data_IF_263705528908
#
_entry.id   IF_263705528908
#
_cell.length_a   1.000
_cell.length_b   1.000
_cell.length_c   1.000
_cell.angle_alpha   90.00
_cell.angle_beta   90.00
_cell.angle_gamma   90.00
#
_symmetry.space_group_name_H-M   'P 1'
#
loop_
_entity.id
_entity.type
_entity.pdbx_description
1 polymer ?
#
# COMPACT_ATOMS: atom_id res chain seq x y z
N UNK A 1 -8.96 -17.00 42.60
CA UNK A 1 -9.39 -17.36 42.99
C UNK A 1 -11.21 -17.83 42.40
N UNK A 2 -11.29 -19.22 42.41
CA UNK A 2 -12.59 -19.61 41.57
C UNK A 2 -13.89 -19.53 42.05
N UNK A 3 -15.15 -18.81 41.32
CA UNK A 3 -16.48 -18.67 42.01
C UNK A 3 -16.75 -17.63 41.68
N UNK A 4 -18.22 -17.49 41.18
CA UNK A 4 -19.31 -17.76 40.64
C UNK A 4 -20.63 -16.43 40.37
N UNK A 5 -21.10 -17.15 39.28
CA UNK A 5 -22.51 -16.83 38.91
C UNK A 5 -23.24 -15.27 38.89
N UNK A 6 -24.38 -15.15 38.30
CA UNK A 6 -25.13 -15.74 36.90
C UNK A 6 -25.37 -14.90 36.35
N UNK A 7 -25.31 -15.58 34.49
CA UNK A 7 -27.17 -15.31 33.93
C UNK A 7 -27.25 -14.64 33.76
N UNK A 8 -27.75 -14.01 32.44
CA UNK A 8 -28.00 -13.84 31.53
C UNK A 8 -27.78 -13.90 30.17
N UNK A 9 -27.40 -14.56 29.64
CA UNK A 9 -28.05 -15.05 28.04
C UNK A 9 -29.03 -14.13 27.52
N UNK A 10 -29.08 -13.50 26.17
CA UNK A 10 -29.96 -12.92 25.69
C UNK A 10 -29.18 -13.36 24.21
N UNK A 11 -29.52 -14.85 23.52
CA UNK A 11 -29.55 -14.65 22.42
C UNK A 11 -29.27 -14.13 20.86
N UNK A 12 -27.49 -14.96 20.45
CA UNK A 12 -27.25 -15.05 19.27
C UNK A 12 -28.48 -15.36 18.39
N UNK A 13 -29.39 -14.16 17.73
CA UNK A 13 -30.10 -14.60 17.06
C UNK A 13 -28.68 -14.15 15.88
N UNK A 14 -28.99 -15.91 15.15
CA UNK A 14 -28.28 -16.27 13.86
C UNK A 14 -27.69 -15.46 12.91
N UNK A 15 -26.04 -15.38 13.26
CA UNK A 15 -25.69 -16.30 11.84
C UNK A 15 -26.31 -17.90 11.12
N UNK A 16 -26.68 -17.96 10.56
CA UNK A 16 -27.42 -19.09 9.61
C UNK A 16 -26.31 -19.75 10.12
N UNK A 17 -26.45 -21.08 10.98
CA UNK A 17 -25.66 -22.04 11.04
C UNK A 17 -25.23 -22.84 9.75
N UNK A 18 -24.18 -22.61 9.10
CA UNK A 18 -23.25 -23.27 8.20
C UNK A 18 -24.05 -24.65 8.86
N UNK A 19 -24.62 -25.41 8.00
CA UNK A 19 -24.71 -26.92 8.99
C UNK A 19 -23.22 -27.82 9.31
N UNK A 20 -23.54 -28.25 10.48
CA UNK A 20 -22.19 -29.55 10.46
C UNK A 20 -21.99 -30.68 9.30
N UNK A 21 -21.23 -29.81 8.52
CA UNK A 21 -20.90 -30.55 7.24
C UNK A 21 -19.41 -31.37 7.94
N UNK A 22 -19.79 -32.64 8.48
CA UNK A 22 -18.51 -33.58 8.35
C UNK A 22 -17.44 -33.11 7.61
N UNK A 23 -16.48 -33.74 8.56
CA UNK A 23 -15.41 -33.12 8.28
C UNK A 23 -14.96 -33.29 6.83
N UNK A 24 -14.33 -32.22 5.82
CA UNK A 24 -14.87 -32.09 4.61
C UNK A 24 -13.68 -33.78 4.02
N UNK A 25 -14.34 -34.61 3.64
CA UNK A 25 -13.49 -35.69 2.57
C UNK A 25 -12.51 -34.89 1.84
N UNK A 26 -11.47 -35.19 1.26
CA UNK A 26 -10.86 -34.48 0.41
C UNK A 26 -11.42 -33.41 -0.71
N UNK A 27 -11.47 -32.00 -0.67
CA UNK A 27 -12.29 -31.82 -1.80
C UNK A 27 -12.71 -29.80 -1.82
N UNK A 28 -11.45 -29.13 -1.25
CA UNK A 28 -11.00 -27.59 -2.09
C UNK A 28 -9.48 -27.45 -1.65
N UNK A 29 -8.44 -27.57 -3.13
CA UNK A 29 -7.59 -27.09 -3.13
C UNK A 29 -6.89 -25.70 -3.60
N UNK A 30 -8.30 -25.07 -4.52
CA UNK A 30 -8.01 -23.76 -5.35
C UNK A 30 -9.00 -23.25 -4.41
N UNK A 31 -8.11 -21.55 -4.05
CA UNK A 31 -8.75 -20.72 -3.62
C UNK A 31 -8.99 -19.59 -4.90
N UNK A 32 -10.45 -19.19 -4.70
CA UNK A 32 -10.72 -18.42 -6.12
C UNK A 32 -11.02 -16.82 -5.01
N UNK A 33 -10.67 -15.79 -5.80
CA UNK A 33 -10.57 -14.78 -5.45
C UNK A 33 -12.13 -14.04 -4.68
N UNK A 34 -12.35 -13.20 -4.08
CA UNK A 34 -13.71 -12.93 -3.14
C UNK A 34 -14.01 -11.82 -4.44
N UNK A 35 -13.40 -11.46 -4.93
CA UNK A 35 -13.33 -10.01 -5.70
C UNK A 35 -13.74 -10.18 -7.28
N UNK A 36 -14.69 -9.55 -7.63
CA UNK A 36 -15.01 -9.63 -9.46
C UNK A 36 -13.58 -9.84 -10.68
N UNK A 37 -13.65 -10.51 -11.34
CA UNK A 37 -12.79 -11.51 -11.79
C UNK A 37 -12.37 -9.78 -13.25
N UNK A 38 -11.47 -9.29 -13.55
CA UNK A 38 -11.36 -8.31 -14.25
C UNK A 38 -11.20 -9.06 -15.44
N UNK A 39 -11.63 -7.74 -16.71
CA UNK A 39 -11.77 -8.47 -17.94
C UNK A 39 -11.05 -9.20 -18.29
N UNK A 40 -11.30 -10.31 -19.74
CA UNK A 40 -9.91 -10.64 -20.23
C UNK A 40 -9.53 -9.78 -21.72
N UNK A 41 -10.02 -9.02 -22.02
CA UNK A 41 -9.71 -8.12 -22.86
C UNK A 41 -8.27 -7.67 -22.81
N UNK A 42 -7.53 -7.70 -23.72
CA UNK A 42 -6.39 -7.40 -23.10
C UNK A 42 -6.01 -6.00 -23.77
N UNK A 43 -5.76 -5.27 -22.40
CA UNK A 43 -4.99 -3.49 -22.76
C UNK A 43 -4.25 -3.44 -22.38
N UNK A 44 -2.72 -2.37 -22.40
CA UNK A 44 -1.87 -1.95 -21.42
C UNK A 44 -2.00 -1.04 -20.39
N UNK A 45 -1.18 -1.09 -19.56
CA UNK A 45 -1.31 -0.15 -18.71
C UNK A 45 -1.63 1.15 -19.19
N UNK A 46 -0.31 1.75 -20.36
CA UNK A 46 -0.35 2.68 -21.18
C UNK A 46 -2.12 3.50 -21.80
N UNK A 47 -2.52 2.55 -22.41
CA UNK A 47 -3.72 2.74 -23.07
C UNK A 47 -5.04 2.77 -21.27
N UNK A 48 -4.69 2.48 -19.93
CA UNK A 48 -5.62 2.76 -19.02
C UNK A 48 -5.22 4.08 -18.14
N UNK A 49 -3.55 4.19 -18.38
CA UNK A 49 -3.07 5.82 -18.25
C UNK A 49 -3.57 6.96 -19.14
N UNK A 50 -4.04 6.80 -20.68
CA UNK A 50 -4.67 7.15 -21.71
C UNK A 50 -6.11 7.63 -20.94
N UNK A 51 -6.73 6.66 -20.63
CA UNK A 51 -8.37 6.45 -20.01
C UNK A 51 -7.76 7.22 -18.61
N UNK A 52 -7.16 7.20 -17.60
CA UNK A 52 -7.44 8.38 -16.79
C UNK A 52 -7.63 9.54 -17.04
N UNK A 53 -6.25 10.01 -17.93
CA UNK A 53 -6.00 11.42 -18.55
C UNK A 53 -6.93 12.29 -19.23
N UNK A 54 -7.90 11.60 -19.65
CA UNK A 54 -9.12 12.25 -20.56
C UNK A 54 -10.25 12.61 -19.06
N UNK A 55 -9.89 11.88 -18.30
CA UNK A 55 -10.90 12.65 -16.73
C UNK A 55 -10.15 13.15 -16.87
N UNK A 56 -8.88 13.35 -16.01
CA UNK A 56 -8.01 14.35 -15.03
C UNK A 56 -6.97 14.76 -15.61
N UNK A 57 -6.79 15.50 -16.92
CA UNK A 57 -6.21 16.22 -17.65
C UNK A 57 -5.20 17.48 -17.11
N UNK A 58 -5.93 17.97 -16.31
CA UNK A 58 -5.32 19.55 -15.45
C UNK A 58 -5.06 19.08 -14.27
N UNK A 59 -5.54 17.93 -13.86
CA UNK A 59 -5.12 17.38 -12.59
C UNK A 59 -3.58 17.35 -12.21
N UNK A 60 -2.63 17.45 -11.10
CA UNK A 60 -1.29 16.71 -10.84
C UNK A 60 -1.24 15.14 -11.69
N UNK A 61 -0.55 14.74 -12.03
CA UNK A 61 0.27 13.45 -12.17
C UNK A 61 1.47 13.33 -11.30
N UNK A 62 2.35 14.39 -11.69
CA UNK A 62 3.78 13.63 -11.07
C UNK A 62 4.29 15.18 -10.21
N UNK A 63 4.43 15.69 -8.69
CA UNK A 63 4.93 16.63 -8.29
C UNK A 63 6.65 16.34 -7.81
N UNK A 64 7.22 17.05 -7.94
CA UNK A 64 9.04 16.91 -7.23
C UNK A 64 8.72 17.46 -5.70
N UNK A 65 9.32 16.08 -4.87
CA UNK A 65 8.84 16.74 -3.30
C UNK A 65 9.56 17.84 -3.16
N UNK A 66 11.14 18.21 -3.49
CA UNK A 66 11.57 19.15 -3.44
C UNK A 66 11.05 20.32 -4.03
N UNK A 67 11.32 20.73 -4.94
CA UNK A 67 10.95 22.13 -5.87
C UNK A 67 9.34 22.40 -5.74
N UNK A 68 8.65 21.27 -5.77
CA UNK A 68 6.97 21.82 -5.48
C UNK A 68 6.54 21.92 -6.72
N UNK A 69 7.28 21.81 -8.44
CA UNK A 69 6.80 22.28 -9.16
C UNK A 69 6.17 20.59 -9.93
N UNK A 70 5.03 20.53 -10.62
CA UNK A 70 4.60 19.45 -10.94
C UNK A 70 4.14 19.33 -12.49
N UNK A 71 3.74 18.30 -12.40
CA UNK A 71 2.99 18.73 -14.21
C UNK A 71 1.98 17.08 -14.42
N UNK A 72 0.73 17.90 -14.95
CA UNK A 72 -0.63 17.56 -15.10
C UNK A 72 -0.68 16.52 -15.99
N UNK A 73 -1.48 15.72 -16.13
CA UNK A 73 -1.96 14.26 -17.13
C UNK A 73 -1.79 15.00 -18.43
N UNK A 74 -1.88 15.90 -18.32
CA UNK A 74 -2.02 16.03 -20.08
C UNK A 74 -0.40 16.49 -20.14
N UNK A 75 -0.30 17.27 -19.78
CA UNK A 75 1.65 17.55 -19.89
C UNK A 75 2.31 16.64 -19.47
N UNK A 76 2.06 15.36 -18.68
CA UNK A 76 2.50 14.22 -18.51
C UNK A 76 2.16 13.23 -20.29
N UNK A 77 1.10 13.32 -20.58
CA UNK A 77 0.64 12.03 -21.69
C UNK A 77 1.79 13.18 -23.19
N UNK A 78 1.56 14.27 -23.04
CA UNK A 78 2.42 14.80 -24.09
C UNK A 78 3.90 15.02 -24.09
N UNK A 79 4.30 14.89 -22.68
CA UNK A 79 6.06 14.23 -22.61
C UNK A 79 5.91 12.49 -23.24
N UNK A 80 5.36 11.58 -23.26
CA UNK A 80 4.94 10.44 -23.01
C UNK A 80 5.07 9.96 -24.37
N UNK A 81 4.27 11.00 -25.70
CA UNK A 81 4.08 10.76 -26.82
C UNK A 81 5.34 11.43 -27.54
N UNK A 82 5.42 12.57 -27.37
CA UNK A 82 7.02 12.81 -27.43
C UNK A 82 8.55 11.65 -27.81
N UNK A 83 8.41 11.41 -26.47
CA UNK A 83 9.05 11.02 -26.60
C UNK A 83 9.19 9.53 -26.84
N UNK A 84 7.88 8.67 -26.76
CA UNK A 84 7.62 7.90 -27.75
C UNK A 84 7.87 8.24 -29.34
N UNK A 85 7.49 9.06 -29.93
CA UNK A 85 8.01 9.54 -31.06
C UNK A 85 9.56 9.70 -31.14
N UNK A 86 10.30 10.16 -30.38
CA UNK A 86 11.59 10.05 -30.79
C UNK A 86 12.60 8.72 -30.96
N UNK A 87 11.70 7.67 -29.77
CA UNK A 87 12.28 6.63 -29.72
C UNK A 87 12.08 5.68 -31.24
N UNK A 88 10.79 5.90 -32.08
CA UNK A 88 10.60 5.34 -33.18
C UNK A 88 11.22 6.13 -34.23
N UNK A 89 11.87 7.12 -34.16
CA UNK A 89 12.39 7.75 -34.72
C UNK A 89 14.04 7.52 -35.47
N UNK A 90 14.67 7.21 -33.91
CA UNK A 90 15.19 6.68 -33.47
C UNK A 90 15.85 5.12 -33.96
N UNK A 91 14.88 4.21 -34.60
CA UNK A 91 14.78 2.66 -34.99
C UNK A 91 14.78 2.05 -34.64
N UNK A 92 13.56 2.25 -32.62
CA UNK A 92 13.15 1.10 -31.71
C UNK A 92 12.06 0.45 -32.53
N UNK A 93 12.26 -0.54 -32.86
CA UNK A 93 11.49 -1.36 -33.68
C UNK A 93 10.76 -2.49 -32.94
N UNK A 94 10.05 -3.80 -33.58
CA UNK A 94 9.55 -5.24 -32.86
C UNK A 94 11.06 -5.33 -32.97
N UNK A 95 11.21 -6.13 -31.61
CA UNK A 95 12.87 -7.22 -31.79
C UNK A 95 13.72 -6.37 -30.76
N UNK A 96 13.10 -5.62 -30.65
CA UNK A 96 14.42 -4.31 -29.42
C UNK A 96 14.27 -4.41 -28.47
N UNK A 97 15.19 -4.50 -27.39
CA UNK A 97 15.34 -4.68 -25.76
C UNK A 97 15.92 -3.05 -25.51
N UNK A 98 15.17 -2.56 -25.38
CA UNK A 98 15.18 -1.24 -24.61
C UNK A 98 15.12 -1.62 -23.40
N UNK A 99 16.97 -0.73 -23.00
CA UNK A 99 16.87 -0.80 -21.23
C UNK A 99 17.55 0.74 -20.78
N UNK A 100 16.46 0.70 -19.58
CA UNK A 100 16.41 2.26 -19.35
C UNK A 100 16.99 2.53 -17.37
N UNK A 101 18.01 3.15 -17.54
CA UNK A 101 18.51 3.25 -15.64
C UNK A 101 18.08 4.79 -15.50
N UNK A 102 17.13 5.11 -14.91
CA UNK A 102 16.41 6.51 -14.68
C UNK A 102 16.27 6.54 -13.06
N UNK A 103 16.00 7.97 -12.66
CA UNK A 103 15.58 7.72 -11.23
C UNK A 103 13.69 8.15 -11.75
N UNK A 104 13.21 7.37 -10.64
CA UNK A 104 11.50 7.65 -10.88
C UNK A 104 10.72 8.41 -11.52
N UNK A 105 11.10 10.34 -11.34
CA UNK A 105 10.21 10.95 -12.42
C UNK A 105 10.74 10.67 -13.70
N UNK A 106 12.08 10.57 -14.06
CA UNK A 106 12.18 10.06 -16.08
C UNK A 106 11.80 8.70 -15.91
N UNK A 107 11.86 7.31 -15.01
CA UNK A 107 11.36 6.06 -15.09
C UNK A 107 9.97 6.15 -15.51
N UNK A 108 8.94 6.63 -15.19
CA UNK A 108 7.51 6.88 -15.40
C UNK A 108 7.45 6.62 -16.71
N UNK A 109 7.77 8.22 -17.03
CA UNK A 109 7.78 8.73 -17.94
C UNK A 109 8.27 7.97 -19.77
N UNK A 110 9.47 7.21 -19.66
CA UNK A 110 9.87 6.25 -20.34
C UNK A 110 9.44 5.10 -20.69
N UNK A 111 8.98 4.73 -19.40
CA UNK A 111 8.30 3.46 -19.21
C UNK A 111 7.30 3.00 -20.54
N UNK A 112 6.33 4.46 -19.77
CA UNK A 112 4.94 4.61 -20.65
C UNK A 112 5.40 4.47 -21.85
N UNK A 113 6.22 5.56 -22.54
CA UNK A 113 7.00 5.97 -23.52
C UNK A 113 6.75 4.78 -24.43
N UNK A 114 8.10 3.71 -24.07
CA UNK A 114 8.41 2.48 -24.51
C UNK A 114 7.34 1.67 -24.54
N UNK A 115 6.24 1.58 -23.42
CA UNK A 115 4.76 0.63 -23.88
C UNK A 115 3.94 1.33 -24.84
N UNK A 116 3.89 2.61 -24.80
CA UNK A 116 3.07 3.19 -26.44
C UNK A 116 3.93 2.77 -27.50
N UNK A 117 5.09 3.29 -27.82
CA UNK A 117 5.78 2.43 -29.23
C UNK A 117 5.92 1.35 -29.41
N UNK A 118 5.46 0.44 -28.50
CA UNK A 118 5.58 -1.53 -28.48
C UNK A 118 4.23 -1.56 -28.93
N UNK A 119 3.16 -0.49 -28.40
CA UNK A 119 1.75 -0.81 -28.50
C UNK A 119 1.50 -0.38 -30.19
N UNK A 120 2.21 0.73 -30.43
CA UNK A 120 1.95 1.10 -31.88
C UNK A 120 2.86 0.35 -32.79
N UNK A 121 3.46 0.08 -32.74
CA UNK A 121 3.92 -1.36 -33.42
C UNK A 121 3.54 -2.25 -33.32
N UNK A 122 3.06 -3.34 -32.33
CA UNK A 122 2.22 -4.63 -32.26
C UNK A 122 0.45 -4.29 -32.94
N UNK A 123 0.07 -2.78 -32.75
CA UNK A 123 -0.89 -2.27 -33.72
C UNK A 123 -0.82 -3.04 -35.32
N UNK A 124 0.44 -2.02 -36.03
CA UNK A 124 0.68 -2.35 -36.83
C UNK A 124 0.99 -3.85 -37.80
N UNK A 125 1.81 -4.61 -36.92
CA UNK A 125 1.89 -6.05 -37.23
C UNK A 125 0.40 -6.90 -36.74
N UNK A 126 -0.47 -6.33 -36.35
CA UNK A 126 -1.65 -7.21 -36.30
C UNK A 126 -1.32 -8.23 -34.92
N UNK A 127 -0.19 -7.72 -33.98
CA UNK A 127 0.20 -8.70 -32.59
C UNK A 127 -0.65 -8.14 -31.73
N UNK A 128 -0.92 -9.63 -31.01
CA UNK A 128 -1.66 -9.33 -29.37
C UNK A 128 -1.06 -8.35 -28.80
N UNK A 129 -1.70 -7.64 -27.77
CA UNK A 129 -1.65 -6.52 -26.59
C UNK A 129 -1.05 -7.45 -25.77
N UNK A 130 -1.01 -9.10 -25.03
CA UNK A 130 -0.31 -9.37 -24.76
C UNK A 130 1.01 -10.39 -24.84
N UNK A 131 1.28 -9.81 -26.15
CA UNK A 131 2.54 -10.20 -26.46
C UNK A 131 3.63 -8.94 -26.52
N UNK A 132 3.36 -8.04 -25.66
CA UNK A 132 4.17 -6.99 -25.62
C UNK A 132 4.95 -7.05 -24.19
N UNK A 133 6.23 -6.86 -23.68
CA UNK A 133 6.86 -7.41 -22.89
C UNK A 133 7.41 -6.06 -22.03
N UNK A 134 7.47 -5.94 -20.70
CA UNK A 134 8.26 -4.95 -19.58
C UNK A 134 9.43 -6.51 -19.19
N UNK A 135 10.57 -5.84 -19.09
CA UNK A 135 11.36 -6.77 -17.98
C UNK A 135 11.47 -6.02 -16.98
N UNK A 136 11.51 -6.60 -15.93
CA UNK A 136 11.60 -6.35 -14.68
C UNK A 136 12.95 -6.63 -13.33
N UNK A 137 13.69 -5.95 -12.45
CA UNK A 137 14.54 -6.90 -11.94
C UNK A 137 13.74 -7.45 -11.13
N UNK A 138 14.09 -8.83 -10.35
CA UNK A 138 13.24 -9.84 -9.83
C UNK A 138 14.04 -9.31 -8.30
N UNK A 139 13.18 -9.93 -7.36
CA UNK A 139 13.09 -9.86 -6.18
C UNK A 139 14.22 -10.06 -5.14
N UNK A 140 14.79 -8.74 -4.84
CA UNK A 140 16.11 -8.97 -3.62
C UNK A 140 15.81 -9.89 -2.89
N UNK A 141 16.40 -11.02 -2.82
CA UNK A 141 16.34 -12.29 -1.23
C UNK A 141 17.43 -13.37 -1.43
N UNK A 142 17.65 -14.04 -2.97
CA UNK A 142 18.48 -15.45 -2.41
C UNK A 142 19.76 -15.08 -3.69
N UNK A 143 20.65 -15.61 -3.19
CA UNK A 143 22.10 -15.28 -3.95
C UNK A 143 21.84 -16.48 -4.98
N UNK A 144 22.73 -15.72 -6.16
CA UNK A 144 23.02 -17.01 -7.69
C UNK A 144 23.01 -16.66 -9.24
N UNK A 145 21.41 -16.45 -9.13
CA UNK A 145 20.95 -16.19 -10.68
C UNK A 145 20.18 -14.88 -10.49
N UNK A 146 20.48 -13.76 -10.97
CA UNK A 146 19.18 -12.64 -11.39
C UNK A 146 18.58 -13.10 -12.62
N UNK A 147 17.57 -13.44 -13.07
CA UNK A 147 16.78 -14.14 -13.62
C UNK A 147 15.89 -12.80 -13.79
N UNK A 148 15.78 -12.49 -15.29
CA UNK A 148 14.92 -11.15 -15.74
C UNK A 148 13.42 -12.19 -15.76
N UNK A 149 12.58 -11.31 -15.19
CA UNK A 149 11.38 -11.69 -14.85
C UNK A 149 10.71 -10.86 -16.19
N UNK A 150 10.35 -11.52 -17.14
CA UNK A 150 9.40 -10.86 -18.70
C UNK A 150 8.01 -11.17 -17.88
N UNK A 151 7.41 -9.85 -18.45
CA UNK A 151 5.85 -9.36 -17.65
C UNK A 151 5.51 -8.99 -19.14
N UNK A 152 4.22 -9.31 -19.51
CA UNK A 152 3.64 -8.67 -20.49
C UNK A 152 2.75 -7.00 -19.90
N UNK A 153 2.92 -6.20 -20.68
CA UNK A 153 2.31 -4.93 -20.69
C UNK A 153 0.47 -5.23 -19.91
N UNK A 154 -0.30 -5.91 -20.47
CA UNK A 154 -1.29 -6.88 -20.08
C UNK A 154 -1.13 -7.38 -18.68
N UNK A 155 -0.38 -8.40 -18.15
CA UNK A 155 0.20 -8.47 -16.55
C UNK A 155 0.23 -7.89 -15.64
N UNK A 156 0.92 -6.29 -16.18
CA UNK A 156 0.67 -5.22 -15.14
C UNK A 156 -0.29 -4.53 -15.37
N UNK A 157 -1.42 -4.57 -16.32
CA UNK A 157 -2.01 -4.07 -16.34
C UNK A 157 -3.34 -4.61 -15.54
N UNK A 158 -3.43 -5.88 -15.86
CA UNK A 158 -4.05 -6.77 -14.77
C UNK A 158 -4.16 -6.45 -13.40
N UNK A 159 -2.58 -6.16 -12.88
CA UNK A 159 -2.36 -6.36 -11.73
C UNK A 159 -3.00 -5.21 -10.82
N UNK A 160 -2.88 -4.11 -11.68
CA UNK A 160 -3.44 -2.57 -11.59
C UNK A 160 -4.60 -2.35 -11.62
N UNK A 161 -5.77 -3.24 -12.73
CA UNK A 161 -6.88 -3.24 -11.92
C UNK A 161 -7.65 -3.96 -11.09
N UNK A 162 -6.79 -5.25 -11.17
CA UNK A 162 -7.05 -6.11 -9.83
C UNK A 162 -6.87 -4.84 -7.70
N UNK A 163 -6.06 -4.38 -7.99
CA UNK A 163 -5.28 -3.72 -7.12
C UNK A 163 -6.43 -2.36 -7.34
N UNK A 164 -6.78 -2.04 -7.87
CA UNK A 164 -8.15 -0.69 -8.70
C UNK A 164 -9.59 -1.43 -7.69
N UNK A 165 -9.57 -2.70 -8.12
CA UNK A 165 -10.77 -3.50 -7.08
C UNK A 165 -10.88 -3.28 -5.67
N UNK A 166 -9.30 -3.64 -5.38
CA UNK A 166 -8.79 -3.81 -3.20
C UNK A 166 -9.51 -2.69 -2.95
N UNK A 167 -8.39 -1.48 -3.50
CA UNK A 167 -8.19 -0.75 -2.78
C UNK A 167 -8.17 0.71 -3.63
N UNK A 168 -8.27 1.87 -4.04
CA UNK A 168 -7.84 3.08 -4.62
C UNK A 168 -7.81 4.01 -3.86
N UNK A 169 -6.16 4.75 -4.68
CA UNK A 169 -5.70 5.61 -4.00
C UNK A 169 -6.94 7.39 -4.19
N UNK A 170 -7.09 7.84 -2.85
CA UNK A 170 -8.13 8.82 -2.37
C UNK A 170 -7.69 9.96 -2.63
N UNK A 171 -5.89 9.95 -2.43
CA UNK A 171 -4.98 11.18 -2.16
C UNK A 171 -3.81 10.70 -2.88
N UNK A 172 -3.38 11.55 -2.63
CA UNK A 172 -1.51 11.66 -3.52
C UNK A 172 -0.78 10.36 -2.63
N UNK A 173 0.34 10.11 -3.19
CA UNK A 173 1.16 9.11 -3.05
C UNK A 173 2.47 9.40 -2.69
N UNK A 174 3.13 9.52 -1.64
CA UNK A 174 4.77 9.78 -1.07
C UNK A 174 5.47 8.92 -1.91
N UNK A 175 6.28 8.93 -3.05
CA UNK A 175 7.03 7.89 -3.98
C UNK A 175 8.47 7.91 -4.10
N UNK A 176 8.88 7.25 -2.62
CA UNK A 176 10.27 6.83 -2.68
C UNK A 176 10.95 5.47 -3.09
N UNK A 177 9.78 4.56 -3.14
CA UNK A 177 10.20 3.31 -3.78
C UNK A 177 11.04 3.52 -5.48
N UNK A 178 11.81 2.67 -5.52
CA UNK A 178 12.34 2.67 -6.71
C UNK A 178 11.06 2.12 -7.93
N UNK A 179 10.90 2.61 -8.98
CA UNK A 179 9.95 2.30 -10.18
C UNK A 179 10.71 1.60 -10.72
N UNK A 180 11.99 1.27 -10.61
CA UNK A 180 12.50 0.20 -11.69
C UNK A 180 12.63 -1.56 -11.51
N UNK A 181 11.48 -1.82 -9.61
CA UNK A 181 11.60 -2.41 -8.91
C UNK A 181 9.92 -2.95 -9.00
N UNK A 182 9.20 -4.16 -9.37
CA UNK A 182 8.22 -4.82 -9.61
C UNK A 182 6.86 -3.43 -8.08
N UNK A 183 6.73 -3.86 -7.55
CA UNK A 183 6.43 -3.36 -6.06
C UNK A 183 6.54 -1.90 -6.38
N UNK A 184 7.25 -0.79 -6.96
CA UNK A 184 7.27 0.26 -7.28
C UNK A 184 6.64 0.68 -8.26
N UNK A 185 7.01 0.11 -9.33
CA UNK A 185 5.88 -0.50 -10.74
C UNK A 185 4.75 -0.33 -10.37
N UNK A 186 4.30 -1.24 -9.65
CA UNK A 186 2.61 -1.65 -9.67
C UNK A 186 1.74 -0.52 -9.03
N UNK A 187 2.52 0.05 -7.98
CA UNK A 187 2.15 2.16 -6.99
C UNK A 187 2.04 2.57 -7.79
N UNK A 188 3.22 3.05 -8.73
CA UNK A 188 2.96 3.70 -9.65
C UNK A 188 1.53 4.00 -10.65
N UNK A 189 1.80 2.70 -11.20
CA UNK A 189 0.51 2.62 -11.85
C UNK A 189 -1.05 2.36 -11.04
N UNK A 190 -1.09 2.22 -9.79
CA UNK A 190 -2.74 2.17 -9.14
C UNK A 190 -2.82 3.52 -8.90
N UNK A 191 -1.27 4.58 -8.88
CA UNK A 191 -1.78 5.84 -8.26
C UNK A 191 -2.39 6.65 -9.96
N UNK A 192 -1.47 6.19 -10.82
CA UNK A 192 -1.65 6.50 -12.30
C UNK A 192 -3.29 6.78 -12.39
N UNK A 193 -3.29 5.78 -12.18
CA UNK A 193 -5.14 5.12 -12.81
C UNK A 193 -6.32 5.52 -11.94
N UNK A 194 -5.62 6.06 -10.36
CA UNK A 194 -6.71 6.68 -9.48
C UNK A 194 -6.77 8.02 -9.33
N UNK A 195 -6.18 9.07 -10.39
CA UNK A 195 -5.81 10.45 -10.96
C UNK A 195 -5.42 11.14 -9.82
N UNK A 196 -4.47 10.47 -9.05
CA UNK A 196 -4.02 11.12 -7.68
C UNK A 196 -2.43 11.82 -8.07
N UNK A 197 -2.03 12.35 -7.45
CA UNK A 197 -0.73 12.84 -7.96
C UNK A 197 0.72 11.92 -7.14
N UNK A 198 1.77 11.42 -7.95
CA UNK A 198 2.61 11.27 -7.01
C UNK A 198 3.70 12.05 -6.81
N UNK A 199 3.80 12.20 -5.23
CA UNK A 199 4.32 13.18 -4.60
C UNK A 199 6.52 12.40 -4.70
N UNK A 200 7.42 12.68 -5.66
CA UNK A 200 8.65 11.94 -6.16
C UNK A 200 9.41 12.65 -5.12
N UNK A 201 10.47 11.74 -4.45
CA UNK A 201 11.34 12.28 -3.59
C UNK A 201 12.41 11.14 -4.60
N UNK A 202 13.64 12.00 -4.39
CA UNK A 202 14.68 11.13 -5.21
C UNK A 202 15.10 10.19 -4.25
N UNK A 203 15.30 10.48 -3.02
CA UNK A 203 15.69 9.25 -2.03
C UNK A 203 15.36 9.74 -0.66
N UNK A 204 15.28 8.80 0.19
CA UNK A 204 15.06 9.47 1.59
C UNK A 204 15.88 10.36 2.62
N UNK A 205 15.54 11.69 2.46
CA UNK A 205 16.52 12.37 3.55
C UNK A 205 14.78 12.68 4.61
N UNK A 206 15.12 12.68 5.60
CA UNK A 206 14.17 12.75 6.90
C UNK A 206 13.68 14.05 7.16
N UNK A 207 14.48 15.24 6.74
CA UNK A 207 13.88 16.28 6.60
C UNK A 207 13.25 16.90 5.28
N UNK A 208 13.25 16.51 4.31
CA UNK A 208 12.85 17.11 3.54
C UNK A 208 11.26 15.99 2.96
N UNK A 209 11.56 14.68 3.72
CA UNK A 209 10.35 13.65 4.00
C UNK A 209 9.39 14.32 4.67
N UNK A 210 9.96 14.95 6.11
CA UNK A 210 8.71 15.31 7.03
C UNK A 210 8.62 16.89 5.98
N UNK A 211 8.87 17.62 5.25
CA UNK A 211 8.61 19.03 4.84
C UNK A 211 7.34 18.33 3.52
N UNK A 212 7.87 17.45 2.52
CA UNK A 212 6.86 17.16 1.85
C UNK A 212 5.50 16.28 2.48
N UNK A 213 5.59 15.80 3.31
CA UNK A 213 4.42 15.55 3.81
C UNK A 213 4.01 16.01 4.66
N UNK A 214 3.97 17.10 5.48
CA UNK A 214 3.91 18.44 6.13
C UNK A 214 3.02 19.39 5.37
N UNK A 215 3.45 19.39 4.00
CA UNK A 215 3.02 20.49 3.40
C UNK A 215 1.81 19.47 2.38
N UNK A 216 1.95 17.54 1.95
CA UNK A 216 0.78 17.75 1.36
C UNK A 216 0.16 16.66 2.04
N UNK A 217 0.10 16.79 4.12
CA UNK A 217 -0.68 16.21 4.65
C UNK A 217 -2.00 15.94 4.61
N UNK A 218 -2.73 17.20 3.40
CA UNK A 218 -4.32 17.76 3.84
C UNK A 218 -4.86 16.83 3.19
N UNK A 219 -3.57 16.42 1.46
CA UNK A 219 -3.99 15.85 0.61
C UNK A 219 -3.86 13.92 0.65
N UNK A 220 -3.01 13.99 1.67
CA UNK A 220 -2.74 12.58 1.69
C UNK A 220 -3.73 11.84 2.97
N UNK A 221 -4.65 10.91 2.56
CA UNK A 221 -5.75 10.17 3.29
C UNK A 221 -5.50 9.06 2.93
N UNK A 222 -5.85 7.68 3.90
CA UNK A 222 -5.98 6.34 3.95
C UNK A 222 -7.46 6.29 4.27
N UNK A 223 -8.05 5.51 3.21
CA UNK A 223 -9.44 5.08 3.06
C UNK A 223 -10.56 6.34 3.50
N UNK A 224 -9.95 7.82 3.07
CA UNK A 224 -10.64 8.89 3.88
C UNK A 224 -10.72 9.07 5.20
N UNK A 225 -9.32 8.22 5.96
CA UNK A 225 -9.07 9.33 6.97
C UNK A 225 -7.55 9.56 6.86
N UNK A 226 -7.72 11.21 7.57
CA UNK A 226 -6.25 11.64 7.84
C UNK A 226 -5.36 10.52 8.84
N UNK A 227 -4.10 10.60 8.40
CA UNK A 227 -3.50 9.42 9.50
C UNK A 227 -3.02 11.14 10.38
N UNK A 228 -3.57 11.33 11.46
CA UNK A 228 -3.17 12.68 12.01
C UNK A 228 -1.78 11.67 12.71
N UNK A 229 -0.43 11.62 12.51
CA UNK A 229 1.03 11.38 13.43
C UNK A 229 0.74 12.49 14.44
N UNK A 230 0.14 12.07 15.49
CA UNK A 230 0.13 12.93 16.72
C UNK A 230 1.62 12.90 16.99
N UNK A 231 2.24 14.58 17.31
CA UNK A 231 3.64 14.72 18.04
C UNK A 231 3.48 15.03 19.38
N UNK A 232 4.34 14.58 20.41
CA UNK A 232 4.40 15.24 21.60
C UNK A 232 4.97 17.18 21.91
N UNK A 233 5.02 17.10 22.72
CA UNK A 233 5.26 18.62 23.27
C UNK A 233 6.71 18.95 22.93
N UNK A 234 7.41 17.96 21.85
CA UNK A 234 8.98 18.01 21.87
C UNK A 234 8.86 17.35 20.44
N UNK A 235 7.57 17.54 19.65
CA UNK A 235 7.78 17.03 18.38
C UNK A 235 7.89 15.87 17.98
N UNK A 236 7.97 14.81 18.59
CA UNK A 236 8.25 13.17 18.42
C UNK A 236 6.84 12.65 18.34
N UNK A 237 7.23 11.66 17.17
CA UNK A 237 6.32 10.83 16.78
C UNK A 237 5.64 9.79 17.92
N UNK A 238 4.30 9.94 18.35
CA UNK A 238 4.22 8.91 19.50
C UNK A 238 3.45 7.76 19.10
N UNK A 239 4.35 6.55 18.48
CA UNK A 239 3.34 5.53 17.84
C UNK A 239 2.97 4.75 19.34
N UNK A 240 1.48 4.27 18.82
CA UNK A 240 0.18 3.63 19.54
C UNK A 240 0.26 1.85 19.30
N UNK A 241 0.73 1.92 19.95
CA UNK A 241 0.27 -0.46 19.26
C UNK A 241 -0.77 -0.67 20.43
N UNK A 242 -1.47 -1.81 19.62
CA UNK A 242 -2.61 -2.16 20.65
C UNK A 242 -2.70 -3.98 20.47
N UNK A 243 -2.21 -4.39 21.87
CA UNK A 243 -2.18 -5.54 21.88
C UNK A 243 -3.23 -6.56 22.43
N UNK A 244 -3.73 -7.83 21.47
CA UNK A 244 -4.46 -8.42 22.15
C UNK A 244 -3.96 -9.93 22.53
N UNK A 245 -4.79 -10.37 23.35
CA UNK A 245 -4.06 -11.75 23.89
C UNK A 245 -4.35 -12.47 23.04
N UNK A 246 -3.66 -13.69 22.03
CA UNK A 246 -4.43 -15.05 22.36
C UNK A 246 -5.48 -15.32 22.60
N UNK A 247 -6.28 -16.73 22.52
CA UNK A 247 -7.00 -17.69 22.71
C UNK A 247 -6.29 -18.10 23.84
N UNK A 248 -6.56 -18.42 24.56
CA UNK A 248 -6.15 -19.58 25.96
C UNK A 248 -4.74 -18.97 26.39
N UNK A 249 -4.44 -17.80 26.02
CA UNK A 249 -3.39 -16.94 26.84
C UNK A 249 -3.57 -16.30 28.04
N UNK A 250 -3.17 -16.49 29.24
CA UNK A 250 -3.23 -15.72 30.62
C UNK A 250 -2.14 -14.44 30.73
N UNK A 251 -2.60 -13.63 30.85
CA UNK A 251 -0.96 -12.55 31.70
C UNK A 251 -0.63 -13.49 32.56
N UNK A 252 0.53 -13.75 32.66
CA UNK A 252 1.72 -14.40 34.27
C UNK A 252 2.24 -13.50 35.21
N UNK A 253 1.42 -13.11 35.87
CA UNK A 253 1.73 -12.08 37.31
C UNK A 253 0.55 -13.02 38.31
N UNK A 254 1.57 -13.45 39.46
CA UNK A 254 1.13 -13.55 40.84
C UNK A 254 1.63 -12.39 41.82
N UNK A 255 0.79 -11.73 42.30
CA UNK A 255 1.09 -10.63 43.22
C UNK A 255 2.18 -11.40 44.43
N UNK A 256 2.63 -10.66 44.78
CA UNK A 256 3.51 -10.43 45.80
C UNK A 256 4.21 -9.14 45.78
N UNK A 257 3.79 -7.87 46.09
CA UNK A 257 3.56 -6.69 46.33
C UNK A 257 2.23 -5.58 46.85
N UNK A 258 2.03 -5.63 47.74
CA UNK A 258 0.51 -4.70 48.04
C UNK A 258 0.91 -3.48 47.56
N UNK A 259 0.77 -3.03 46.10
CA UNK A 259 0.52 -2.20 45.11
C UNK A 259 -0.72 -2.14 44.15
N UNK A 260 -0.83 -1.30 43.63
CA UNK A 260 -2.19 -1.44 42.92
C UNK A 260 -1.63 -2.40 41.62
N UNK A 261 -2.41 -3.43 41.12
CA UNK A 261 -1.95 -4.25 40.63
C UNK A 261 -1.54 -3.95 38.84
N UNK A 262 -2.63 -2.96 38.30
CA UNK A 262 -2.44 -2.44 36.77
C UNK A 262 -1.08 -1.47 37.12
N UNK A 263 -0.58 -1.00 37.54
CA UNK A 263 0.32 0.06 37.58
C UNK A 263 1.55 -0.95 37.37
N UNK A 264 1.47 -1.86 38.89
CA UNK A 264 3.26 -2.70 38.92
C UNK A 264 3.23 -3.25 37.32
N UNK A 265 2.40 -3.97 36.59
CA UNK A 265 2.10 -4.77 35.73
C UNK A 265 2.39 -3.59 34.77
N UNK A 266 2.31 -2.40 34.09
CA UNK A 266 2.54 -1.34 33.31
C UNK A 266 4.25 -1.67 33.67
N UNK A 267 4.30 -1.19 34.16
CA UNK A 267 5.62 -0.72 35.11
C UNK A 267 7.06 -2.11 34.63
N UNK A 268 6.72 -3.73 34.65
CA UNK A 268 6.98 -5.29 34.31
C UNK A 268 7.04 -4.94 32.97
N UNK A 269 6.11 -4.67 32.43
CA UNK A 269 5.84 -4.57 30.74
C UNK A 269 6.85 -3.56 30.07
N UNK A 270 7.14 -2.61 30.56
CA UNK A 270 7.68 -1.38 30.28
C UNK A 270 9.45 -2.01 30.32
N UNK A 271 9.58 -2.68 31.83
CA UNK A 271 11.06 -3.19 31.82
C UNK A 271 11.79 -4.10 31.20
N UNK A 272 10.44 -5.07 30.99
CA UNK A 272 10.55 -6.10 29.99
C UNK A 272 10.91 -5.97 28.35
N UNK A 273 9.80 -5.09 27.76
CA UNK A 273 10.63 -4.45 27.05
C UNK A 273 11.66 -3.40 26.18
N UNK A 274 12.23 -2.77 27.38
CA UNK A 274 13.01 -1.98 27.59
C UNK A 274 14.38 -2.77 27.69
N UNK A 275 14.35 -3.84 28.10
CA UNK A 275 15.28 -5.22 28.05
C UNK A 275 15.76 -4.92 26.75
N UNK A 276 14.83 -5.48 25.94
CA UNK A 276 15.13 -5.89 24.45
C UNK A 276 15.09 -5.23 23.28
N UNK A 277 14.88 -3.50 23.56
CA UNK A 277 14.68 -2.00 22.25
C UNK A 277 15.82 -1.31 22.90
N UNK A 278 16.70 -0.94 21.89
CA UNK A 278 17.31 0.14 21.97
C UNK A 278 16.24 1.20 22.67
N UNK A 279 17.97 2.40 23.97
CA UNK A 279 16.93 3.92 24.24
C UNK A 279 15.55 4.46 24.03
N UNK A 280 15.81 4.31 22.11
CA UNK A 280 14.74 5.10 21.84
C UNK A 280 13.09 4.59 21.81
N UNK A 281 13.40 3.20 21.36
CA UNK A 281 12.41 2.43 21.09
C UNK A 281 11.74 1.76 22.98
N UNK A 282 11.90 2.53 23.37
CA UNK A 282 11.63 1.94 25.21
C UNK A 282 10.02 2.56 25.12
N UNK A 283 8.77 1.69 25.48
CA UNK A 283 7.46 1.72 25.93
C UNK A 283 7.70 3.00 26.45
N UNK A 284 7.30 4.34 26.37
CA UNK A 284 6.48 5.61 27.43
C UNK A 284 5.17 4.98 28.26
N UNK A 285 4.56 4.62 27.72
CA UNK A 285 3.16 4.52 28.77
C UNK A 285 2.87 3.56 27.76
N UNK A 286 1.84 2.83 28.88
CA UNK A 286 1.25 1.16 28.93
C UNK A 286 -0.27 1.85 29.69
N UNK A 287 -1.00 1.18 29.16
CA UNK A 287 -2.51 1.03 29.21
C UNK A 287 -3.45 -0.32 29.24
N UNK A 288 -4.23 -0.62 30.26
CA UNK A 288 -5.05 -1.82 30.14
C UNK A 288 -6.55 -1.34 30.21
N UNK A 289 -7.33 -1.82 29.19
CA UNK A 289 -8.77 -1.58 28.69
C UNK A 289 -9.39 -2.65 28.74
N UNK A 290 -10.61 -2.46 28.99
CA UNK A 290 -11.03 -4.16 29.54
C UNK A 290 -12.01 -4.16 27.95
N UNK A 291 -11.92 -3.30 27.04
CA UNK A 291 -12.19 -3.45 25.51
C UNK A 291 -11.97 -2.33 24.55
N UNK A 292 -11.36 -2.73 23.35
CA UNK A 292 -10.83 -2.30 22.63
C UNK A 292 -12.23 -1.55 22.07
N UNK A 293 -12.76 -0.11 21.74
CA UNK A 293 -14.02 0.10 21.19
C UNK A 293 -13.87 -0.44 19.40
N UNK A 294 -14.68 -0.74 19.28
CA UNK A 294 -15.04 -1.40 18.00
C UNK A 294 -16.55 -1.29 17.53
N UNK A 295 -16.89 -0.56 16.23
CA UNK A 295 -17.94 -0.72 15.46
C UNK A 295 -18.44 -2.19 15.40
N UNK A 296 -20.20 -2.41 14.85
CA UNK A 296 -20.55 -3.56 14.73
C UNK A 296 -20.08 -4.19 13.84
N UNK A 297 -18.94 -3.53 13.02
CA UNK A 297 -18.44 -4.41 12.00
C UNK A 297 -16.60 -4.72 12.64
N UNK A 298 -16.42 -4.55 13.54
CA UNK A 298 -14.91 -5.05 14.16
C UNK A 298 -13.85 -4.17 13.97
N UNK A 299 -14.41 -2.99 13.58
CA UNK A 299 -13.67 -1.52 12.74
C UNK A 299 -12.85 -1.00 14.46
N UNK A 300 -11.92 -0.72 14.74
CA UNK A 300 -11.55 0.12 15.99
C UNK A 300 -11.82 1.46 15.97
N UNK A 301 -12.84 2.13 16.60
CA UNK A 301 -13.61 3.53 17.07
C UNK A 301 -12.02 4.69 18.05
N UNK A 302 -11.40 4.77 16.78
CA UNK A 302 -10.26 5.63 17.34
C UNK A 302 -10.43 7.02 18.30
N UNK A 303 -11.71 7.33 17.83
CA UNK A 303 -12.50 8.61 18.27
C UNK A 303 -12.96 8.33 20.27
N UNK A 304 -13.46 7.30 20.21
CA UNK A 304 -13.81 6.95 21.42
C UNK A 304 -12.43 6.42 22.36
N UNK A 305 -11.14 5.87 21.93
CA UNK A 305 -10.23 5.55 22.10
C UNK A 305 -9.41 7.32 22.27
N UNK A 306 -9.52 8.13 21.70
CA UNK A 306 -9.13 9.43 21.63
C UNK A 306 -10.01 9.86 23.15
N UNK A 307 -11.59 10.14 23.05
CA UNK A 307 -11.95 10.95 24.52
C UNK A 307 -12.13 10.31 25.53
N UNK A 308 -11.59 8.79 25.84
CA UNK A 308 -11.08 8.01 27.20
C UNK A 308 -9.54 8.77 27.69
N UNK A 309 -8.68 9.81 27.13
CA UNK A 309 -7.63 9.78 27.40
C UNK A 309 -6.87 11.37 27.02
N UNK A 310 -8.22 12.28 26.86
CA UNK A 310 -8.16 13.66 27.04
C UNK A 310 -8.90 14.12 28.35
#
# INVERSE_FOLDING_TARGET
MLLRCRHQVLSVRGFASAAKTTPPSHQQRIYKSAYPPIPATPVTTWQLVQQAAKIFADAPALICGISHKYVTYREFEDTVLQVASSLSERGVAKGDASLYLLHNAKFVVTHDSVENAATDAAKSESIPTDHIFSVGSSPSGLQSFRHGVRLSFWNLAVNALQWQTIDKFTSPALAMLPYNHIYGTTLMNGVLLSGQPQVILPKFDPVTFLQALQQYKELIKYKGHQYTIRYDDNNDEVPKACVVLKPHATLSAKASTGRSMIDDDCVDLMAYVAASVAPYKKVRQVEFVDAIPKSPSGKILRRELQAAHE
#
